data_IF_431734981190
#
_entry.id   IF_431734981190
#
_cell.length_a   1.000
_cell.length_b   1.000
_cell.length_c   1.000
_cell.angle_alpha   90.00
_cell.angle_beta   90.00
_cell.angle_gamma   90.00
#
_symmetry.space_group_name_H-M   'P 1'
#
loop_
_entity.id
_entity.type
_entity.pdbx_description
1 polymer ?
#
# COMPACT_ATOMS: atom_id res chain seq x y z
N UNK A 1 19.42 17.95 14.67
CA UNK A 1 18.98 17.07 12.92
C UNK A 1 20.69 16.71 12.57
N UNK A 2 20.25 15.25 12.62
CA UNK A 2 21.56 14.48 12.11
C UNK A 2 21.78 15.50 10.61
N UNK A 3 23.17 15.39 10.30
CA UNK A 3 23.48 16.53 9.02
C UNK A 3 23.07 15.34 8.03
N UNK A 4 22.21 15.35 6.15
CA UNK A 4 22.48 14.69 5.65
C UNK A 4 23.22 13.57 5.49
N UNK A 5 24.97 13.67 4.82
CA UNK A 5 25.95 13.17 5.17
C UNK A 5 25.85 11.81 6.29
N UNK A 6 25.18 11.90 7.78
CA UNK A 6 25.49 11.29 8.63
C UNK A 6 24.33 10.30 7.94
N UNK A 7 22.98 10.30 7.57
CA UNK A 7 22.18 9.70 6.95
C UNK A 7 22.70 8.86 6.02
N UNK A 8 23.38 9.30 5.11
CA UNK A 8 23.83 8.81 3.46
C UNK A 8 24.57 7.32 4.16
N UNK A 9 25.74 7.71 4.99
CA UNK A 9 26.40 6.99 5.61
C UNK A 9 25.49 5.53 6.35
N UNK A 10 25.04 6.16 7.42
CA UNK A 10 24.02 4.87 7.99
C UNK A 10 23.23 4.00 7.15
N UNK A 11 22.61 4.86 6.37
CA UNK A 11 22.01 4.25 5.37
C UNK A 11 23.06 3.10 4.01
N UNK A 12 24.29 3.63 3.77
CA UNK A 12 25.07 2.30 3.20
C UNK A 12 25.95 1.18 4.03
N UNK A 13 25.53 1.42 5.44
CA UNK A 13 26.13 0.34 6.68
C UNK A 13 24.95 -0.66 6.27
N UNK A 14 23.66 -0.27 6.69
CA UNK A 14 22.51 -0.97 6.48
C UNK A 14 22.20 -1.72 5.39
N UNK A 15 22.95 -0.95 3.87
CA UNK A 15 23.03 -1.99 2.81
C UNK A 15 24.32 -2.81 3.03
N UNK A 16 25.13 -2.88 3.26
CA UNK A 16 26.51 -3.77 3.64
C UNK A 16 26.09 -4.72 4.62
N UNK A 17 25.27 -4.62 5.11
CA UNK A 17 25.06 -5.77 5.99
C UNK A 17 23.97 -7.14 4.56
N UNK A 18 23.40 -6.94 3.79
CA UNK A 18 22.50 -7.35 3.02
C UNK A 18 21.12 -8.14 3.51
N UNK A 19 21.39 -7.44 4.40
CA UNK A 19 19.99 -8.23 5.53
C UNK A 19 18.87 -7.54 5.06
N UNK A 20 18.96 -6.19 4.85
CA UNK A 20 17.77 -4.65 4.43
C UNK A 20 17.20 -5.76 3.19
N UNK A 21 18.01 -5.85 2.11
CA UNK A 21 18.08 -5.52 0.59
C UNK A 21 17.11 -7.37 0.78
N UNK A 22 17.94 -8.06 1.29
CA UNK A 22 17.13 -9.53 1.58
C UNK A 22 15.63 -9.70 1.78
N UNK A 23 15.59 -9.01 2.82
CA UNK A 23 14.25 -8.66 3.37
C UNK A 23 13.11 -8.34 2.97
N UNK A 24 13.70 -6.76 1.77
CA UNK A 24 12.96 -5.92 1.62
C UNK A 24 12.55 -7.36 -0.35
N UNK A 25 13.06 -7.73 -0.54
CA UNK A 25 13.04 -8.21 -1.96
C UNK A 25 12.16 -9.83 -1.30
N UNK A 26 12.37 -10.30 -0.64
CA UNK A 26 11.29 -10.95 -0.03
C UNK A 26 10.29 -10.48 0.05
N UNK A 27 9.73 -9.43 0.67
CA UNK A 27 8.18 -8.52 1.11
C UNK A 27 7.67 -8.49 -0.24
N UNK A 28 8.44 -8.04 -1.13
CA UNK A 28 8.18 -7.55 -2.66
C UNK A 28 7.60 -8.56 -3.42
N UNK A 29 8.31 -9.56 -3.22
CA UNK A 29 8.26 -11.14 -3.74
C UNK A 29 6.97 -11.95 -3.29
N UNK A 30 7.21 -11.31 -2.13
CA UNK A 30 5.11 -12.13 -1.42
C UNK A 30 4.50 -11.43 -1.83
N UNK A 31 4.34 -9.83 -2.07
CA UNK A 31 3.51 -9.38 -2.49
C UNK A 31 2.94 -9.69 -4.19
N UNK A 32 3.95 -9.99 -4.70
CA UNK A 32 4.00 -10.12 -6.28
C UNK A 32 3.16 -11.84 -6.15
N UNK A 33 3.73 -12.71 -5.71
CA UNK A 33 3.15 -13.67 -5.30
C UNK A 33 1.32 -13.54 -5.17
N UNK A 34 1.31 -12.52 -4.32
CA UNK A 34 -0.42 -12.62 -3.83
C UNK A 34 -1.01 -12.34 -4.63
N UNK A 35 -0.96 -10.97 -5.59
CA UNK A 35 -0.96 -10.61 -6.85
C UNK A 35 -1.28 -11.31 -7.61
N UNK A 36 -0.27 -12.30 -8.24
CA UNK A 36 -0.63 -13.58 -8.88
C UNK A 36 -1.87 -14.77 -8.45
N UNK A 37 -1.82 -14.40 -7.10
CA UNK A 37 -3.15 -16.09 -6.68
C UNK A 37 -4.02 -14.61 -7.11
N UNK A 38 -4.32 -13.89 -6.79
CA UNK A 38 -5.71 -13.34 -6.93
C UNK A 38 -5.96 -13.11 -8.58
N UNK A 39 -5.12 -12.54 -9.01
CA UNK A 39 -5.32 -12.68 -10.43
C UNK A 39 -5.44 -13.50 -11.54
N UNK A 40 -5.18 -14.67 -10.69
CA UNK A 40 -5.47 -16.24 -11.52
C UNK A 40 -6.70 -17.10 -11.44
N UNK A 41 -6.97 -16.21 -10.02
CA UNK A 41 -8.83 -17.00 -9.52
C UNK A 41 -9.79 -16.54 -10.68
N UNK A 42 -10.53 -17.33 -11.42
CA UNK A 42 -11.08 -16.84 -12.49
C UNK A 42 -12.38 -16.07 -11.72
N UNK A 43 -12.70 -16.30 -10.45
CA UNK A 43 -14.18 -16.27 -10.15
C UNK A 43 -14.12 -14.95 -9.27
N UNK A 44 -12.58 -13.86 -9.39
CA UNK A 44 -12.72 -12.86 -8.99
C UNK A 44 -13.13 -11.61 -9.95
N UNK A 45 -14.25 -10.74 -9.08
CA UNK A 45 -14.38 -9.72 -10.33
C UNK A 45 -13.30 -8.56 -10.27
N UNK A 46 -12.67 -8.88 -9.43
CA UNK A 46 -11.18 -7.88 -9.67
C UNK A 46 -10.27 -8.24 -10.49
N UNK A 47 -10.05 -6.52 -10.92
CA UNK A 47 -8.45 -6.92 -11.93
C UNK A 47 -7.13 -6.26 -10.94
N UNK A 48 -6.08 -6.72 -11.02
CA UNK A 48 -5.24 -6.24 -10.45
C UNK A 48 -4.26 -5.44 -11.29
N UNK A 49 -3.70 -4.28 -10.45
CA UNK A 49 -2.69 -3.47 -11.08
C UNK A 49 -1.28 -3.73 -10.97
N UNK A 50 -0.79 -2.77 -10.77
CA UNK A 50 1.30 -2.89 -11.31
C UNK A 50 1.51 -2.93 -9.65
N UNK A 51 2.34 -3.25 -8.78
CA UNK A 51 2.74 -3.44 -7.87
C UNK A 51 3.69 -2.27 -7.77
N UNK A 52 3.58 -1.24 -7.09
CA UNK A 52 4.07 -0.04 -6.24
C UNK A 52 4.59 -0.80 -5.34
N UNK A 53 6.27 -0.68 -5.24
CA UNK A 53 6.99 -1.11 -4.12
C UNK A 53 7.00 -0.02 -3.33
N UNK A 54 7.30 1.28 -3.81
CA UNK A 54 7.04 2.17 -2.39
C UNK A 54 8.36 2.76 -2.02
N UNK A 55 8.71 3.50 -0.88
CA UNK A 55 9.92 3.70 -0.56
C UNK A 55 10.42 3.35 1.19
N UNK A 56 10.27 2.04 1.09
CA UNK A 56 10.52 0.84 2.32
C UNK A 56 9.25 1.36 3.34
N UNK A 57 8.42 1.88 2.79
CA UNK A 57 6.92 2.44 3.67
C UNK A 57 5.82 1.11 3.36
N UNK A 58 5.46 1.18 2.27
CA UNK A 58 4.43 0.49 1.81
C UNK A 58 4.61 -0.14 0.38
N UNK A 59 4.58 -1.40 0.66
CA UNK A 59 4.52 -1.95 -1.16
C UNK A 59 2.38 -2.74 -1.23
N UNK A 60 2.81 -2.68 -2.45
CA UNK A 60 1.09 -2.29 -2.47
C UNK A 60 0.76 -2.53 -4.57
N UNK A 61 -0.30 -3.47 -4.45
CA UNK A 61 -1.41 -3.13 -5.82
C UNK A 61 -2.52 -2.94 -5.75
N UNK A 62 -3.07 -2.43 -6.53
CA UNK A 62 -4.57 -1.44 -6.88
C UNK A 62 -5.41 -2.91 -7.52
N UNK A 63 -6.54 -2.76 -6.79
CA UNK A 63 -7.83 -3.81 -7.07
C UNK A 63 -9.15 -2.87 -7.17
N UNK A 64 -9.41 -3.50 -8.96
CA UNK A 64 -10.52 -2.63 -9.41
C UNK A 64 -11.76 -3.70 -10.00
N UNK A 65 -12.43 -3.28 -9.81
CA UNK A 65 -13.97 -3.82 -10.75
C UNK A 65 -15.05 -2.60 -11.04
N UNK A 66 -16.14 -3.07 -11.80
CA UNK A 66 -17.13 -2.06 -12.53
C UNK A 66 -17.47 -1.13 -11.54
N UNK A 67 -17.85 -1.76 -10.33
CA UNK A 67 -18.64 -0.92 -9.17
C UNK A 67 -17.53 0.03 -8.95
N UNK A 68 -16.44 0.04 -8.11
CA UNK A 68 -15.58 0.97 -7.71
C UNK A 68 -14.73 1.72 -8.82
N UNK A 69 -14.36 1.17 -10.23
CA UNK A 69 -14.20 2.18 -11.24
C UNK A 69 -15.52 3.19 -11.68
N UNK A 70 -16.59 2.83 -11.62
CA UNK A 70 -17.99 3.67 -11.62
C UNK A 70 -18.22 4.72 -10.70
N UNK A 71 -17.16 4.55 -9.40
CA UNK A 71 -17.08 5.75 -8.39
C UNK A 71 -15.72 6.60 -7.96
N UNK A 72 -14.79 6.14 -9.46
CA UNK A 72 -13.44 7.04 -9.36
C UNK A 72 -12.57 6.36 -8.09
N UNK A 73 -13.21 4.94 -7.64
CA UNK A 73 -12.05 4.11 -6.24
C UNK A 73 -11.34 3.32 -7.07
N UNK A 74 -10.91 2.77 -6.26
CA UNK A 74 -10.19 1.57 -5.95
C UNK A 74 -10.01 0.86 -4.47
N UNK A 75 -9.64 -0.37 -4.38
CA UNK A 75 -8.79 -1.06 -3.16
C UNK A 75 -7.54 -0.96 -3.60
N UNK A 76 -6.26 -0.81 -2.33
CA UNK A 76 -5.22 -0.99 -2.58
C UNK A 76 -5.22 -2.50 -1.32
N UNK A 77 -4.52 -3.28 -1.91
CA UNK A 77 -3.35 -4.18 -1.05
C UNK A 77 -2.33 -3.96 -0.59
N UNK A 78 -2.62 -3.39 0.50
CA UNK A 78 -1.23 -2.75 1.15
C UNK A 78 -0.38 -3.64 2.15
N UNK A 79 0.88 -3.85 1.71
CA UNK A 79 1.94 -4.69 3.65
C UNK A 79 2.63 -3.32 3.93
N UNK A 80 2.31 -3.18 5.03
CA UNK A 80 3.18 -2.04 5.67
C UNK A 80 4.48 -2.53 5.76
N UNK A 81 5.20 -2.35 6.39
CA UNK A 81 6.56 -2.77 6.28
C UNK A 81 7.29 -2.23 7.68
N UNK A 82 6.60 -1.14 8.39
CA UNK A 82 6.66 -0.90 9.54
C UNK A 82 6.05 -1.71 10.72
N UNK A 83 5.19 -2.25 10.59
CA UNK A 83 3.96 -3.25 11.05
C UNK A 83 4.45 -4.74 10.70
N UNK A 84 4.57 -5.16 9.64
CA UNK A 84 4.95 -6.01 8.71
C UNK A 84 3.16 -7.30 8.29
N UNK A 85 2.30 -6.11 7.97
CA UNK A 85 0.86 -6.76 8.25
C UNK A 85 0.46 -6.17 6.34
N UNK A 86 -0.54 -6.76 6.12
CA UNK A 86 -1.14 -6.55 5.04
C UNK A 86 -2.58 -6.20 5.42
N UNK A 87 -2.99 -4.72 4.66
CA UNK A 87 -3.88 -4.03 5.12
C UNK A 87 -5.05 -3.63 3.68
N UNK A 88 -6.06 -3.55 3.82
CA UNK A 88 -6.99 -3.55 2.62
C UNK A 88 -7.33 -1.54 2.69
N UNK A 89 -7.04 -0.91 2.00
CA UNK A 89 -7.43 0.28 1.97
C UNK A 89 -8.29 0.49 0.60
N UNK A 90 -9.08 1.54 1.23
CA UNK A 90 -9.94 2.48 0.11
C UNK A 90 -9.14 3.76 -0.66
N UNK A 91 -8.85 3.54 -1.71
CA UNK A 91 -8.26 4.64 -2.28
C UNK A 91 -8.99 5.17 -3.33
N UNK A 92 -9.68 6.82 -3.28
CA UNK A 92 -10.02 7.98 -3.95
C UNK A 92 -8.83 7.67 -5.71
N UNK A 93 -9.38 7.62 -7.13
CA UNK A 93 -8.78 8.03 -7.87
C UNK A 93 -7.95 9.18 -7.42
N UNK A 94 -8.17 10.53 -7.01
CA UNK A 94 -7.38 11.27 -7.22
C UNK A 94 -7.91 11.95 -6.04
N UNK A 95 -6.79 13.32 -5.13
CA UNK A 95 -7.08 13.59 -3.64
C UNK A 95 -8.65 13.86 -3.01
N UNK A 96 -9.19 14.87 -4.34
CA UNK A 96 -10.62 15.32 -4.14
C UNK A 96 -11.81 14.22 -4.10
N UNK A 97 -11.67 13.37 -4.48
CA UNK A 97 -12.60 11.91 -4.61
C UNK A 97 -12.31 11.41 -3.07
N UNK A 98 -11.09 11.18 -2.78
CA UNK A 98 -10.72 10.93 -1.63
C UNK A 98 -11.08 11.46 -0.62
N UNK A 99 -11.45 13.01 -0.62
CA UNK A 99 -12.20 13.83 0.41
C UNK A 99 -13.53 13.89 0.42
N UNK A 100 -13.71 13.17 -0.94
CA UNK A 100 -15.72 13.44 -0.82
C UNK A 100 -16.01 11.92 0.42
N UNK A 101 -15.20 10.92 -0.27
CA UNK A 101 -15.79 9.35 0.35
C UNK A 101 -15.20 9.62 1.86
N UNK A 102 -13.87 9.89 2.53
CA UNK A 102 -13.23 10.53 3.46
C UNK A 102 -14.66 10.99 4.95
N UNK A 103 -15.32 12.98 3.94
CA UNK A 103 -16.71 13.08 4.87
C UNK A 103 -17.73 12.31 4.80
N UNK A 104 -18.17 11.41 3.65
CA UNK A 104 -19.12 11.13 3.81
C UNK A 104 -18.61 9.30 4.96
N UNK A 105 -17.79 8.45 5.11
CA UNK A 105 -17.16 7.50 5.55
C UNK A 105 -16.62 8.01 7.03
N UNK A 106 -16.11 9.03 7.49
CA UNK A 106 -15.22 9.32 8.77
C UNK A 106 -15.98 8.90 9.44
N UNK A 107 -17.39 9.01 9.85
CA UNK A 107 -18.55 8.31 11.06
C UNK A 107 -18.66 6.72 10.96
N UNK A 108 -18.16 6.30 10.26
CA UNK A 108 -18.75 4.74 10.08
C UNK A 108 -17.39 3.75 11.02
N UNK A 109 -18.09 2.78 11.54
CA UNK A 109 -17.78 2.22 12.08
C UNK A 109 -16.41 1.62 11.93
N UNK A 110 -15.83 1.78 10.21
CA UNK A 110 -14.40 1.74 10.26
C UNK A 110 -12.97 2.57 10.06
N UNK A 111 -14.08 3.48 10.72
CA UNK A 111 -13.38 5.13 11.24
C UNK A 111 -12.98 5.52 12.35
N UNK A 112 -13.64 4.57 13.06
CA UNK A 112 -13.49 5.02 14.73
C UNK A 112 -12.26 5.48 15.39
N UNK A 113 -10.92 4.66 14.80
CA UNK A 113 -9.68 5.41 15.62
C UNK A 113 -9.03 6.21 14.42
N UNK A 114 -9.80 6.53 13.58
CA UNK A 114 -9.32 7.63 12.86
C UNK A 114 -9.60 9.05 13.06
N UNK A 115 -8.49 9.62 13.85
CA UNK A 115 -8.70 10.97 13.33
C UNK A 115 -9.04 12.48 12.52
N UNK A 116 -8.03 11.92 11.65
CA UNK A 116 -8.11 12.70 10.04
C UNK A 116 -8.12 11.31 8.82
N UNK A 117 -8.03 11.73 7.54
CA UNK A 117 -7.95 11.81 6.80
C UNK A 117 -6.72 10.94 6.42
N UNK A 118 -6.28 9.61 6.29
CA UNK A 118 -5.39 9.04 5.54
C UNK A 118 -4.96 9.57 4.61
N UNK A 119 -3.49 9.74 4.32
CA UNK A 119 -2.38 10.72 3.47
C UNK A 119 -2.62 9.74 2.85
#
# INVERSE_FOLDING_TARGET
>A
MENLQQRLINYRQHLESGELKFAYEYLIKTIMQVKQYIARNPDTEFKCGNVSPGYLDYTYFPLVNSFLTARKLRFGLVLNHNTLNLELWLMGQNAAVQKEYWQSLKNSPWNLDKTEMPQ
#
